data_IF_820245661902
#
_entry.id   IF_820245661902
#
_cell.length_a   1.000
_cell.length_b   1.000
_cell.length_c   1.000
_cell.angle_alpha   90.00
_cell.angle_beta   90.00
_cell.angle_gamma   90.00
#
_symmetry.space_group_name_H-M   'P 1'
#
loop_
_entity.id
_entity.type
_entity.pdbx_description
1 polymer ?
#
# COMPACT_ATOMS: atom_id res chain seq x y z
N UNK A 1 -6.01 22.70 -7.88
CA UNK A 1 -5.20 21.78 -8.22
C UNK A 1 -4.00 21.27 -7.46
N UNK A 2 -3.98 20.42 -6.94
CA UNK A 2 -2.58 19.93 -6.05
C UNK A 2 -1.50 19.53 -6.88
N UNK A 3 -0.41 19.89 -6.35
CA UNK A 3 0.98 19.29 -6.75
C UNK A 3 1.35 18.41 -6.11
N UNK A 4 2.01 17.35 -6.51
CA UNK A 4 2.73 16.25 -5.62
C UNK A 4 4.02 16.57 -5.69
N UNK A 5 4.91 16.37 -4.29
CA UNK A 5 6.60 16.72 -4.74
C UNK A 5 7.21 15.33 -5.61
N UNK A 6 8.37 15.76 -5.72
CA UNK A 6 8.78 13.78 -6.32
C UNK A 6 8.56 12.74 -5.59
N UNK A 7 9.21 13.09 -4.30
CA UNK A 7 9.24 11.90 -3.22
C UNK A 7 7.34 11.65 -3.11
N UNK A 8 6.48 12.09 -3.19
CA UNK A 8 4.71 11.84 -3.11
C UNK A 8 4.59 11.37 -4.07
N UNK A 9 4.64 11.64 -5.22
CA UNK A 9 4.55 11.15 -6.57
C UNK A 9 5.71 9.75 -6.97
N UNK A 10 6.46 8.97 -6.21
CA UNK A 10 7.13 7.77 -6.41
C UNK A 10 6.24 7.35 -5.16
N UNK A 11 5.67 7.55 -3.88
CA UNK A 11 5.02 6.64 -3.81
C UNK A 11 3.85 6.34 -3.69
N UNK A 12 3.10 7.32 -5.01
CA UNK A 12 2.05 7.36 -5.22
C UNK A 12 2.09 5.58 -6.44
N UNK A 13 3.23 6.07 -6.87
CA UNK A 13 3.56 5.08 -8.08
C UNK A 13 4.19 3.79 -7.77
N UNK A 14 4.44 3.55 -6.11
CA UNK A 14 4.84 2.51 -5.65
C UNK A 14 3.81 1.82 -5.61
N UNK A 15 2.56 2.14 -4.79
CA UNK A 15 1.36 1.67 -4.27
C UNK A 15 0.81 1.08 -5.36
N UNK A 16 0.61 2.06 -6.38
CA UNK A 16 -0.43 1.79 -7.49
C UNK A 16 0.31 0.33 -8.42
N UNK A 17 1.51 0.33 -8.36
CA UNK A 17 2.99 -0.82 -9.36
C UNK A 17 2.23 -2.31 -8.50
N UNK A 18 1.87 -2.16 -7.40
CA UNK A 18 1.49 -3.30 -6.09
C UNK A 18 0.06 -3.42 -6.78
N UNK A 19 -1.14 -2.75 -6.91
CA UNK A 19 -2.30 -2.88 -7.27
C UNK A 19 -2.25 -3.41 -8.49
N UNK A 20 -1.76 -2.99 -9.39
CA UNK A 20 -1.40 -3.07 -10.78
C UNK A 20 -1.09 -4.54 -11.03
N UNK A 21 0.27 -4.90 -10.35
CA UNK A 21 0.94 -6.00 -10.34
C UNK A 21 -0.20 -7.55 -9.89
N UNK A 22 -1.01 -7.01 -8.44
CA UNK A 22 -2.07 -7.91 -7.80
C UNK A 22 -3.40 -8.08 -9.14
N UNK A 23 -3.45 -7.30 -9.60
CA UNK A 23 -4.82 -7.01 -10.77
C UNK A 23 -4.24 -7.88 -11.91
N UNK A 24 -3.19 -8.28 -12.02
CA UNK A 24 -2.67 -9.50 -13.17
C UNK A 24 -2.62 -10.81 -12.50
N UNK A 25 -2.96 -11.08 -11.46
CA UNK A 25 -2.97 -12.44 -11.24
C UNK A 25 -4.67 -12.64 -11.41
N UNK A 26 -4.70 -14.26 -11.65
CA UNK A 26 -5.26 -15.05 -10.95
C UNK A 26 -5.64 -16.08 -10.26
N UNK A 27 -6.42 -15.92 -9.07
CA UNK A 27 -6.44 -16.59 -7.68
C UNK A 27 -7.19 -17.95 -8.42
N UNK A 28 -6.17 -19.40 -8.30
CA UNK A 28 -7.34 -20.60 -8.14
C UNK A 28 -7.40 -21.24 -6.91
N UNK A 29 -8.74 -20.97 -6.32
CA UNK A 29 -9.10 -21.20 -4.71
C UNK A 29 -9.46 -22.96 -5.16
N UNK A 30 -9.34 -23.32 -5.90
CA UNK A 30 -9.74 -24.72 -6.19
C UNK A 30 -7.97 -25.74 -6.10
N UNK A 31 -7.11 -25.04 -6.18
CA UNK A 31 -5.63 -25.43 -6.13
C UNK A 31 -4.83 -25.01 -4.93
N UNK A 32 -5.56 -23.88 -4.31
CA UNK A 32 -4.39 -23.62 -2.96
C UNK A 32 -4.68 -24.10 -1.73
N UNK A 33 -3.76 -24.35 -1.41
CA UNK A 33 -2.98 -24.93 -0.12
C UNK A 33 -3.06 -23.79 1.12
N UNK A 34 -3.00 -24.55 2.04
CA UNK A 34 -2.80 -23.61 3.33
C UNK A 34 -1.87 -23.00 3.54
N UNK A 35 -0.77 -23.20 2.93
CA UNK A 35 0.37 -21.96 2.76
C UNK A 35 0.23 -20.62 2.07
N UNK A 36 -0.54 -20.81 0.90
CA UNK A 36 -0.48 -20.05 -0.12
C UNK A 36 -1.67 -19.06 0.54
N UNK A 37 -2.80 -18.87 1.59
CA UNK A 37 -3.77 -18.44 2.02
C UNK A 37 -3.37 -17.10 2.56
N UNK A 38 -2.56 -16.94 3.39
CA UNK A 38 -2.16 -15.67 3.91
C UNK A 38 -1.67 -14.60 2.09
N UNK A 39 -0.88 -15.41 1.58
CA UNK A 39 -0.53 -14.22 0.40
C UNK A 39 -1.42 -14.12 -0.96
N UNK A 40 -2.62 -15.02 -1.00
CA UNK A 40 -3.90 -14.43 -1.46
C UNK A 40 -4.73 -13.65 -0.67
N UNK A 41 -4.88 -13.35 0.60
CA UNK A 41 -5.53 -12.47 1.30
C UNK A 41 -4.56 -10.83 0.87
N UNK A 42 -3.65 -11.28 0.77
CA UNK A 42 -2.43 -9.50 0.16
C UNK A 42 -3.07 -9.24 -0.88
N UNK A 43 -3.18 -10.58 -2.08
CA UNK A 43 -3.44 -10.12 -3.22
C UNK A 43 -4.88 -9.74 -3.77
N UNK A 44 -5.78 -10.39 -2.84
CA UNK A 44 -7.08 -10.08 -2.72
C UNK A 44 -7.04 -8.08 -2.15
N UNK A 45 -6.88 -8.37 -0.93
CA UNK A 45 -6.96 -6.70 -0.70
C UNK A 45 -5.86 -5.71 -1.55
N UNK A 46 -4.98 -6.18 -1.81
CA UNK A 46 -4.33 -5.03 -3.61
C UNK A 46 -5.29 -5.29 -4.52
N UNK A 47 -5.84 -5.88 -4.94
CA UNK A 47 -6.98 -5.91 -6.19
C UNK A 47 -7.97 -5.01 -6.03
N UNK A 48 -8.42 -4.57 -4.18
CA UNK A 48 -9.33 -3.73 -3.68
C UNK A 48 -8.35 -2.77 -3.54
N UNK A 49 -7.58 -1.99 -3.99
CA UNK A 49 -6.59 -0.80 -3.56
C UNK A 49 -6.06 -1.02 -2.27
N UNK A 50 -6.00 -1.97 -1.37
CA UNK A 50 -5.72 -1.68 0.13
C UNK A 50 -3.78 -2.30 -0.18
N UNK A 51 -2.89 -1.77 0.05
CA UNK A 51 -1.79 -2.07 -0.37
C UNK A 51 -0.75 -1.50 0.96
N UNK A 52 0.56 -2.12 0.88
CA UNK A 52 1.52 -1.67 2.12
C UNK A 52 2.37 -0.37 1.70
N UNK A 53 2.57 0.83 2.53
CA UNK A 53 3.92 1.77 1.72
C UNK A 53 5.13 0.77 1.85
N UNK A 54 5.89 1.82 1.50
CA UNK A 54 7.40 1.21 1.31
C UNK A 54 7.70 1.63 2.61
N UNK A 55 8.48 0.58 3.48
CA UNK A 55 9.20 1.26 4.71
C UNK A 55 10.21 2.13 4.66
N UNK A 56 10.98 2.58 6.13
CA UNK A 56 12.19 3.75 6.00
C UNK A 56 11.22 4.66 5.83
N UNK A 57 11.98 5.64 4.65
CA UNK A 57 11.43 6.88 4.36
C UNK A 57 10.26 7.36 4.79
N UNK A 58 9.05 6.61 3.94
CA UNK A 58 7.88 7.13 3.93
C UNK A 58 7.49 7.03 5.48
N UNK A 59 7.37 8.54 5.88
CA UNK A 59 6.57 8.63 7.23
C UNK A 59 4.74 9.06 7.23
N UNK A 60 4.51 9.07 8.31
CA UNK A 60 3.24 9.49 8.70
C UNK A 60 3.05 10.76 8.10
N UNK A 61 3.77 11.94 8.16
CA UNK A 61 3.78 12.72 7.77
C UNK A 61 3.69 12.82 5.94
N UNK A 62 4.11 11.84 5.19
CA UNK A 62 4.25 12.46 3.85
C UNK A 62 2.36 11.09 3.61
N UNK A 63 2.19 10.41 5.10
CA UNK A 63 0.81 9.75 4.09
C UNK A 63 -0.24 10.57 4.59
N UNK A 64 -0.45 11.59 5.88
CA UNK A 64 -1.19 12.11 6.12
C UNK A 64 -1.43 13.17 4.96
N UNK A 65 -0.31 13.68 4.03
CA UNK A 65 -0.66 14.44 3.08
C UNK A 65 -1.09 13.88 1.92
N UNK A 66 -0.78 12.62 1.32
CA UNK A 66 -1.54 12.10 0.50
C UNK A 66 -2.91 11.83 0.93
N UNK A 67 -3.49 11.77 2.28
CA UNK A 67 -4.40 11.31 2.74
C UNK A 67 -5.43 12.85 2.29
N UNK A 68 -4.93 13.75 2.86
CA UNK A 68 -5.79 14.83 3.00
C UNK A 68 -5.87 15.61 1.61
N UNK A 69 -5.16 15.52 0.41
CA UNK A 69 -5.33 15.40 -1.13
C UNK A 69 -6.43 14.58 -1.18
N UNK A 70 -6.71 13.20 -0.33
CA UNK A 70 -7.85 12.53 -1.05
C UNK A 70 -7.14 11.19 -1.89
N UNK A 71 -6.04 11.07 -1.74
CA UNK A 71 -5.41 10.04 -2.56
C UNK A 71 -5.42 8.49 -2.30
N UNK A 72 -5.42 8.67 -0.86
CA UNK A 72 -5.81 7.20 0.12
C UNK A 72 -6.30 7.99 1.51
N UNK A 73 -6.17 6.12 1.88
CA UNK A 73 -6.75 6.54 3.32
C UNK A 73 -6.32 5.45 4.11
N UNK A 74 -5.79 6.12 5.17
CA UNK A 74 -4.53 5.05 5.93
C UNK A 74 -5.53 4.41 7.05
N UNK A 75 -5.41 3.21 6.54
CA UNK A 75 -6.67 2.29 7.58
C UNK A 75 -5.30 1.69 8.96
N UNK A 76 -4.03 1.73 8.95
CA UNK A 76 -3.05 1.31 9.92
C UNK A 76 -2.04 2.12 10.17
N UNK A 77 -1.57 2.88 11.14
CA UNK A 77 -0.38 3.60 10.95
C UNK A 77 0.32 2.75 11.43
N UNK A 78 1.13 2.26 10.98
CA UNK A 78 2.63 1.47 11.53
C UNK A 78 4.12 2.35 11.76
N UNK A 79 4.21 3.75 10.99
CA UNK A 79 4.93 4.54 11.17
C UNK A 79 5.89 5.08 12.20
N UNK A 80 5.25 4.94 13.44
CA UNK A 80 4.97 5.29 14.74
C UNK A 80 6.34 4.31 15.08
N UNK A 81 6.26 3.18 14.93
CA UNK A 81 6.87 1.87 15.33
C UNK A 81 8.39 2.04 14.44
N UNK A 82 9.14 2.31 15.72
CA UNK A 82 10.77 2.80 15.01
C UNK A 82 11.20 1.08 14.78
N UNK A 83 12.32 0.72 13.89
CA UNK A 83 13.03 -0.10 13.96
C UNK A 83 14.62 0.15 13.82
N UNK A 84 15.63 -0.43 13.85
CA UNK A 84 17.07 0.10 13.72
C UNK A 84 16.79 0.71 11.95
N UNK A 85 15.98 0.01 11.04
CA UNK A 85 15.94 -0.13 9.86
C UNK A 85 14.88 1.53 9.19
N UNK A 86 14.20 2.07 10.25
CA UNK A 86 13.33 2.78 9.98
C UNK A 86 11.98 2.87 10.45
N UNK A 87 11.31 3.26 9.50
CA UNK A 87 9.23 3.02 10.20
C UNK A 87 9.06 1.86 9.10
N UNK A 88 8.74 0.84 10.11
CA UNK A 88 7.23 0.02 9.33
C UNK A 88 6.55 0.39 8.12
N UNK A 89 6.36 -0.76 7.75
CA UNK A 89 5.43 -0.22 6.66
C UNK A 89 3.63 0.21 6.68
N UNK A 90 3.43 1.17 6.56
CA UNK A 90 1.85 0.97 6.75
C UNK A 90 0.50 0.74 5.69
N UNK A 91 -0.24 0.42 6.61
CA UNK A 91 -1.41 -0.47 5.49
C UNK A 91 -2.65 0.78 5.14
N UNK A 92 -2.65 1.25 3.92
CA UNK A 92 -3.25 2.39 3.01
C UNK A 92 -4.12 1.66 1.89
N UNK A 93 -5.56 2.46 1.88
CA UNK A 93 -6.13 2.18 0.76
C UNK A 93 -6.26 3.34 -0.69
N UNK A 94 -5.61 3.01 -1.73
CA UNK A 94 -5.63 3.77 -2.81
C UNK A 94 -6.95 4.26 -3.29
N UNK A 95 -7.62 5.40 -3.04
CA UNK A 95 -8.71 6.27 -3.80
C UNK A 95 -8.95 6.23 -5.09
N UNK A 96 -9.90 6.02 -5.52
CA UNK A 96 -10.14 6.36 -7.28
C UNK A 96 -9.41 5.40 -8.13
N UNK A 97 -8.67 4.02 -7.77
CA UNK A 97 -7.96 3.50 -8.63
C UNK A 97 -8.14 1.80 -8.99
#
# INVERSE_FOLDING_TARGET
MYKLTPFQKETMEFLKAQIDEARSHSIDFENMGKEDYANTQKILEAQKGIVYTPGGNVTVRTLRKLENIGLIKILEDNSGIGTGFGALPSKVKVLNY
#
